data_IF_111240303327
#
_entry.id   IF_111240303327
#
_cell.length_a   1.000
_cell.length_b   1.000
_cell.length_c   1.000
_cell.angle_alpha   90.00
_cell.angle_beta   90.00
_cell.angle_gamma   90.00
#
_symmetry.space_group_name_H-M   'P 1'
#
loop_
_entity.id
_entity.type
_entity.pdbx_description
1 polymer ?
#
# COMPACT_ATOMS: atom_id res chain seq x y z
N UNK A 1 -14.12 -13.57 -12.73
CA UNK A 1 -15.41 -13.21 -11.69
C UNK A 1 -13.92 -12.57 -10.81
N UNK A 2 -13.97 -11.09 -10.66
CA UNK A 2 -13.01 -10.38 -10.03
C UNK A 2 -13.47 -9.99 -8.38
N UNK A 3 -14.14 -10.80 -8.34
CA UNK A 3 -15.37 -10.39 -6.82
C UNK A 3 -14.42 -10.36 -5.56
N UNK A 4 -13.40 -11.04 -5.59
CA UNK A 4 -12.38 -10.95 -4.65
C UNK A 4 -11.68 -9.71 -4.35
N UNK A 5 -11.68 -8.96 -4.50
CA UNK A 5 -11.02 -7.62 -4.26
C UNK A 5 -12.20 -6.12 -3.45
N UNK A 6 -11.89 -6.07 -2.40
CA UNK A 6 -12.99 -5.48 -1.70
C UNK A 6 -11.89 -5.06 -0.33
N UNK A 7 -12.79 -3.86 0.43
CA UNK A 7 -12.31 -3.09 1.48
C UNK A 7 -12.68 -3.07 2.35
N UNK A 8 -12.52 -2.51 4.04
CA UNK A 8 -13.08 -2.03 4.56
C UNK A 8 -12.65 -0.88 5.18
N UNK A 9 -13.51 0.15 5.41
CA UNK A 9 -12.78 1.69 6.24
C UNK A 9 -13.12 1.71 7.69
N UNK A 10 -12.28 1.69 8.21
CA UNK A 10 -12.86 2.11 9.90
C UNK A 10 -12.98 3.21 10.54
N UNK A 11 -14.11 4.18 9.92
CA UNK A 11 -13.83 5.63 10.21
C UNK A 11 -13.15 5.83 11.58
N UNK A 12 -13.31 5.34 12.76
CA UNK A 12 -12.82 5.67 13.99
C UNK A 12 -11.15 5.45 14.08
N UNK A 13 -10.68 4.74 13.52
CA UNK A 13 -9.38 4.28 14.04
C UNK A 13 -8.71 5.23 12.47
N UNK A 14 -9.42 5.27 11.50
CA UNK A 14 -8.95 6.00 10.02
C UNK A 14 -8.50 4.69 9.65
N UNK A 15 -8.67 3.35 10.03
CA UNK A 15 -8.01 2.52 8.99
C UNK A 15 -8.62 1.56 7.86
N UNK A 16 -7.68 1.31 6.84
CA UNK A 16 -8.22 1.42 5.22
C UNK A 16 -7.61 -0.40 5.27
N UNK A 17 -8.41 -1.47 5.47
CA UNK A 17 -7.72 -2.83 5.11
C UNK A 17 -8.45 -3.08 3.63
N UNK A 18 -7.46 -3.43 2.75
CA UNK A 18 -8.01 -4.00 1.10
C UNK A 18 -7.48 -5.61 1.19
N UNK A 19 -8.54 -5.76 0.41
CA UNK A 19 -8.52 -7.39 0.84
C UNK A 19 -8.19 -8.13 -1.03
N UNK A 20 -7.52 -8.39 -1.12
CA UNK A 20 -7.16 -9.22 -2.86
C UNK A 20 -7.19 -11.05 -2.29
N UNK A 21 -7.84 -11.15 -2.04
CA UNK A 21 -8.43 -12.51 -1.78
C UNK A 21 -9.81 -12.94 -0.80
N UNK A 22 -10.76 -13.91 -1.50
CA UNK A 22 -11.90 -13.77 -0.65
C UNK A 22 -11.84 -14.37 0.41
N UNK A 23 -10.86 -14.98 0.61
CA UNK A 23 -11.12 -15.97 2.34
C UNK A 23 -9.47 -15.46 3.10
N UNK A 24 -10.10 -15.41 3.73
CA UNK A 24 -8.26 -14.82 4.77
C UNK A 24 -7.52 -16.47 4.89
N UNK A 25 -6.31 -16.04 4.98
CA UNK A 25 -5.63 -16.69 5.26
C UNK A 25 -3.86 -16.58 5.79
N UNK A 26 -3.23 -17.47 6.45
CA UNK A 26 -2.28 -17.56 6.62
C UNK A 26 -1.27 -16.26 5.72
N UNK A 27 -0.56 -15.19 6.29
CA UNK A 27 0.44 -14.51 6.29
C UNK A 27 1.05 -13.56 6.07
N UNK A 28 2.45 -13.32 5.49
CA UNK A 28 3.53 -12.64 6.06
C UNK A 28 3.13 -10.99 5.81
N UNK A 29 3.34 -10.45 6.76
CA UNK A 29 3.05 -9.09 6.65
C UNK A 29 4.22 -8.40 6.90
N UNK A 30 4.65 -7.49 5.68
CA UNK A 30 5.56 -6.62 5.65
C UNK A 30 5.35 -5.06 5.98
N UNK A 31 6.02 -4.54 7.04
CA UNK A 31 5.24 -2.99 7.12
C UNK A 31 6.42 -2.07 6.19
N UNK A 32 5.85 -1.98 5.06
CA UNK A 32 6.70 -1.05 4.21
C UNK A 32 6.69 -0.17 4.42
N UNK A 33 6.40 0.87 5.31
CA UNK A 33 6.63 2.18 6.17
C UNK A 33 5.70 2.09 7.38
N UNK A 34 5.69 2.55 8.46
CA UNK A 34 4.80 3.05 9.48
C UNK A 34 3.59 2.70 9.53
N UNK A 35 2.63 3.14 8.29
CA UNK A 35 1.41 3.28 8.14
C UNK A 35 1.62 2.80 6.99
N UNK A 36 2.02 1.98 6.39
CA UNK A 36 1.50 0.79 4.68
C UNK A 36 2.14 -0.01 5.38
N UNK A 37 0.93 -1.60 5.24
CA UNK A 37 1.30 -2.64 5.81
C UNK A 37 1.05 -3.48 4.50
N UNK A 38 1.56 -4.71 3.74
CA UNK A 38 1.58 -5.67 2.76
C UNK A 38 1.25 -7.39 3.47
N UNK A 39 0.14 -7.59 3.18
CA UNK A 39 0.04 -9.11 3.53
C UNK A 39 0.54 -10.05 2.18
N UNK A 40 1.27 -10.87 2.75
CA UNK A 40 1.41 -11.68 1.26
C UNK A 40 1.58 -13.26 1.45
N UNK A 41 0.84 -14.27 0.84
CA UNK A 41 1.05 -15.24 0.81
C UNK A 41 1.76 -15.88 0.19
N UNK A 42 3.23 -16.49 1.24
CA UNK A 42 4.36 -17.00 0.69
C UNK A 42 4.12 -18.16 -0.20
N UNK A 43 2.94 -19.27 -0.21
CA UNK A 43 2.67 -20.22 -1.29
C UNK A 43 2.64 -19.71 -2.28
N UNK A 44 1.49 -19.61 -2.47
CA UNK A 44 1.42 -18.15 -3.71
C UNK A 44 2.00 -17.37 -4.48
N UNK A 45 2.53 -16.73 -3.13
CA UNK A 45 3.60 -15.54 -4.13
C UNK A 45 2.98 -14.49 -4.10
N UNK A 46 1.40 -14.23 -3.70
CA UNK A 46 0.47 -13.09 -4.08
C UNK A 46 -0.10 -12.37 -2.97
N UNK A 47 -0.36 -11.16 -3.46
CA UNK A 47 -0.83 -9.99 -2.19
C UNK A 47 -1.72 -10.81 -1.71
N UNK A 48 -2.39 -10.89 -0.14
CA UNK A 48 -2.98 -10.87 -0.15
C UNK A 48 -4.31 -9.72 0.81
N UNK A 49 -3.85 -8.53 1.10
CA UNK A 49 -3.78 -7.54 1.75
C UNK A 49 -3.26 -6.03 1.79
N UNK A 50 -3.47 -5.45 1.70
CA UNK A 50 -3.18 -3.77 2.03
C UNK A 50 -3.57 -2.98 3.23
N UNK A 51 -2.72 -2.84 4.08
CA UNK A 51 -3.67 -1.98 5.93
C UNK A 51 -2.95 -0.48 5.49
N UNK A 52 -3.55 0.25 5.61
CA UNK A 52 -3.39 1.84 5.48
C UNK A 52 -3.60 2.52 6.94
N UNK A 53 -3.05 2.72 7.88
CA UNK A 53 -3.12 3.50 9.19
C UNK A 53 -3.07 4.66 8.63
N UNK A 54 -4.19 5.58 9.94
CA UNK A 54 -4.09 7.28 9.16
C UNK A 54 -4.35 7.43 7.92
N UNK A 55 -5.26 6.37 7.30
CA UNK A 55 -5.31 6.84 5.79
C UNK A 55 -5.59 8.05 5.41
N UNK A 56 -6.21 8.69 6.22
CA UNK A 56 -7.14 10.52 5.20
C UNK A 56 -5.54 10.80 5.26
N UNK A 57 -4.52 11.25 6.01
CA UNK A 57 -3.41 11.77 6.29
C UNK A 57 -2.34 11.61 5.47
N UNK A 58 -2.72 10.04 4.96
CA UNK A 58 -1.76 9.92 3.81
C UNK A 58 -1.88 10.09 2.23
N UNK A 59 -3.46 10.74 2.40
CA UNK A 59 -3.90 10.59 1.28
C UNK A 59 -4.29 12.46 1.16
N UNK A 60 -3.99 13.14 1.75
CA UNK A 60 -3.61 14.86 2.26
C UNK A 60 -3.28 14.99 1.16
N UNK A 61 -3.19 15.78 0.08
CA UNK A 61 -2.48 16.26 -1.00
C UNK A 61 -0.75 17.35 -0.04
N UNK A 62 -0.05 17.44 -0.60
CA UNK A 62 1.03 18.94 -0.30
C UNK A 62 1.49 19.92 -1.56
N UNK A 63 1.35 20.52 -0.91
CA UNK A 63 1.79 22.01 -2.13
C UNK A 63 2.84 21.65 -3.27
N UNK A 64 3.10 19.96 -3.00
CA UNK A 64 4.04 19.83 -4.76
C UNK A 64 3.22 18.62 -5.13
N UNK A 65 2.20 18.38 -4.48
CA UNK A 65 1.00 17.31 -5.08
C UNK A 65 0.83 15.60 -4.28
N UNK A 66 1.03 14.76 -4.29
CA UNK A 66 1.17 13.54 -3.38
C UNK A 66 2.15 13.23 -2.63
N UNK A 67 1.83 13.06 -1.61
CA UNK A 67 2.32 12.68 -0.42
C UNK A 67 3.78 11.67 -0.67
N UNK A 68 4.67 11.61 -0.54
CA UNK A 68 5.70 10.43 -0.90
C UNK A 68 6.28 9.68 0.33
N UNK A 69 5.94 8.58 0.31
CA UNK A 69 6.51 7.77 1.69
C UNK A 69 7.37 6.56 1.35
N UNK A 70 8.90 7.31 2.01
CA UNK A 70 9.96 5.94 1.49
C UNK A 70 10.02 4.81 2.15
N UNK A 71 9.83 3.77 1.18
CA UNK A 71 9.39 2.15 1.72
C UNK A 71 10.33 1.89 2.23
N UNK A 72 11.00 2.17 3.63
CA UNK A 72 12.15 1.38 4.78
C UNK A 72 12.01 0.57 4.63
N UNK A 73 10.88 -0.21 5.00
CA UNK A 73 10.94 -1.72 5.61
C UNK A 73 11.51 -2.60 4.77
N UNK A 74 11.23 -2.22 2.93
CA UNK A 74 12.00 -3.60 2.30
C UNK A 74 13.59 -3.47 2.71
N UNK A 75 14.41 -2.87 3.06
CA UNK A 75 15.94 -2.39 3.21
C UNK A 75 15.95 -3.23 4.61
N UNK A 76 14.74 -3.67 5.42
CA UNK A 76 15.56 -5.03 5.94
C UNK A 76 15.28 -6.56 5.78
N UNK A 77 14.84 -6.69 4.66
CA UNK A 77 14.81 -7.73 4.33
C UNK A 77 16.12 -8.10 3.49
N UNK A 78 15.80 -9.90 3.20
CA UNK A 78 17.48 -10.41 2.78
C UNK A 78 16.70 -10.09 0.93
N UNK A 79 17.59 -10.02 0.21
CA UNK A 79 17.47 -9.06 -1.34
C UNK A 79 16.89 -10.09 -1.95
N UNK A 80 16.61 -11.19 -1.82
CA UNK A 80 15.58 -12.23 -2.54
C UNK A 80 14.18 -11.53 -1.90
N UNK A 81 13.57 -11.86 -0.83
CA UNK A 81 12.64 -10.95 -0.11
C UNK A 81 12.37 -9.81 -0.95
N UNK A 82 13.73 -8.78 -0.85
CA UNK A 82 12.78 -7.55 -1.37
C UNK A 82 12.74 -7.54 -2.85
N UNK A 83 13.28 -8.41 -3.60
CA UNK A 83 12.78 -8.56 -4.98
C UNK A 83 11.46 -9.19 -5.03
N UNK A 84 10.85 -10.31 -4.22
CA UNK A 84 9.79 -10.75 -4.45
C UNK A 84 8.65 -9.67 -4.35
N UNK A 85 8.72 -8.96 -3.38
CA UNK A 85 7.57 -8.26 -2.41
C UNK A 85 7.67 -7.21 -3.40
N UNK A 86 8.71 -6.58 -3.98
CA UNK A 86 8.86 -5.83 -5.37
C UNK A 86 7.84 -6.01 -6.65
N UNK A 87 8.45 -7.13 -6.98
CA UNK A 87 7.65 -7.57 -8.15
C UNK A 87 6.15 -7.61 -7.87
N UNK A 88 5.39 -8.31 -6.51
CA UNK A 88 4.30 -8.12 -5.66
C UNK A 88 3.88 -6.66 -6.16
N UNK A 89 4.58 -6.35 -5.72
CA UNK A 89 3.86 -4.60 -5.25
C UNK A 89 3.48 -3.95 -6.87
N UNK A 90 4.00 -4.22 -8.03
CA UNK A 90 3.72 -3.86 -9.10
C UNK A 90 3.14 -4.53 -9.87
N UNK A 91 1.89 -5.88 -9.13
CA UNK A 91 0.88 -5.94 -9.21
C UNK A 91 -0.39 -5.11 -9.95
N UNK A 92 -1.26 -5.15 -10.94
CA UNK A 92 -2.06 -4.67 -11.16
C UNK A 92 -2.73 -3.68 -10.24
N UNK A 93 -3.10 -5.31 -9.58
CA UNK A 93 -4.21 -5.20 -7.98
C UNK A 93 -3.65 -4.05 -7.09
N UNK A 94 -2.32 -4.45 -6.59
CA UNK A 94 -1.62 -3.75 -5.96
C UNK A 94 -1.43 -1.98 -6.22
N UNK A 95 -1.33 -2.05 -7.41
CA UNK A 95 -1.00 -0.75 -7.96
C UNK A 95 -2.39 0.42 -8.40
N UNK A 96 -3.42 -0.39 -7.64
CA UNK A 96 -5.17 0.29 -8.02
C UNK A 96 -5.19 1.33 -6.80
N UNK A 97 -4.68 0.94 -5.91
CA UNK A 97 -4.08 1.31 -4.66
C UNK A 97 -2.84 2.00 -4.06
N UNK A 98 -1.60 1.58 -4.10
CA UNK A 98 -0.17 2.23 -4.21
C UNK A 98 0.50 2.16 -5.54
N UNK A 99 1.02 3.23 -5.68
CA UNK A 99 2.19 3.18 -6.74
C UNK A 99 3.58 3.44 -6.10
N UNK A 100 4.24 2.81 -6.71
CA UNK A 100 5.75 2.39 -6.22
C UNK A 100 6.96 2.89 -7.18
N UNK A 101 7.61 3.31 -7.09
CA UNK A 101 8.37 3.86 -7.86
C UNK A 101 9.96 4.22 -7.43
N UNK A 102 11.16 4.18 -8.36
CA UNK A 102 12.36 3.99 -7.63
C UNK A 102 12.88 5.63 -7.89
N UNK A 103 13.36 6.46 -7.06
CA UNK A 103 14.14 7.61 -7.04
C UNK A 103 15.48 7.61 -7.44
N UNK A 104 16.13 7.80 -7.99
CA UNK A 104 17.82 7.74 -8.15
C UNK A 104 18.23 8.83 -8.26
N UNK A 105 18.03 9.59 -7.42
CA UNK A 105 18.44 10.79 -7.14
C UNK A 105 19.95 11.10 -6.89
N UNK A 106 20.43 10.26 -5.88
CA UNK A 106 21.66 9.49 -5.50
C UNK A 106 22.20 8.64 -6.32
N UNK A 107 23.52 8.85 -6.71
CA UNK A 107 23.97 7.69 -7.94
C UNK A 107 24.07 6.20 -7.32
N UNK A 108 24.51 6.54 -5.77
CA UNK A 108 24.91 5.24 -5.54
C UNK A 108 24.02 4.71 -4.12
N UNK A 109 22.85 5.53 -4.09
CA UNK A 109 21.59 4.76 -3.20
C UNK A 109 20.52 5.05 -3.35
N UNK A 110 19.96 4.34 -4.68
CA UNK A 110 18.45 4.81 -4.58
C UNK A 110 17.63 4.02 -4.09
N UNK A 111 16.24 4.39 -4.26
CA UNK A 111 15.70 4.67 -2.60
C UNK A 111 14.16 4.16 -3.70
N UNK A 112 13.45 3.36 -2.78
CA UNK A 112 12.07 3.21 -3.48
C UNK A 112 10.94 3.96 -2.60
N UNK A 113 10.02 4.62 -3.16
CA UNK A 113 8.91 5.60 -2.54
C UNK A 113 7.35 4.97 -2.60
N UNK A 114 6.86 5.15 -2.13
CA UNK A 114 4.84 5.25 -2.18
C UNK A 114 4.23 6.33 -2.26
N UNK A 115 3.70 6.30 -3.39
CA UNK A 115 2.18 7.01 -3.17
C UNK A 115 0.96 6.55 -3.44
N UNK A 116 0.07 6.83 -2.60
CA UNK A 116 -0.98 6.10 -2.66
C UNK A 116 -2.04 6.84 -3.72
N UNK A 117 -2.87 6.38 -4.46
CA UNK A 117 -3.57 6.13 -5.71
C UNK A 117 -5.19 6.89 -4.91
N UNK A 118 -5.89 7.74 -5.66
CA UNK A 118 -6.53 7.91 -5.60
C UNK A 118 -7.79 7.21 -5.01
N UNK A 119 -8.94 7.24 -3.97
CA UNK A 119 -9.47 6.16 -3.29
C UNK A 119 -10.65 5.90 -4.32
N UNK A 120 -11.33 4.98 -4.37
CA UNK A 120 -12.60 4.66 -5.52
C UNK A 120 -13.74 5.75 -4.44
N UNK A 121 -14.62 6.30 -5.73
CA UNK A 121 -15.46 6.96 -5.15
C UNK A 121 -16.36 6.97 -4.24
N UNK A 122 -16.92 5.91 -3.79
CA UNK A 122 -17.72 4.47 -2.99
C UNK A 122 -16.52 5.47 -1.53
N UNK A 123 -15.63 4.65 -1.87
CA UNK A 123 -14.82 5.45 -0.15
C UNK A 123 -14.90 6.30 -0.01
N UNK A 124 -14.77 7.35 -1.34
CA UNK A 124 -14.64 8.95 -0.94
C UNK A 124 -15.36 9.56 -0.21
N UNK A 125 -17.10 9.07 -0.39
CA UNK A 125 -18.45 9.26 -0.19
C UNK A 125 -18.01 9.07 1.12
N UNK A 126 -17.43 8.43 2.13
CA UNK A 126 -17.52 8.13 3.64
C UNK A 126 -16.55 8.52 4.02
N UNK A 127 -15.38 9.03 3.60
CA UNK A 127 -14.22 9.48 4.56
C UNK A 127 -14.60 11.00 5.08
N UNK A 128 -14.00 10.98 6.87
CA UNK A 128 -14.25 12.16 7.15
C UNK A 128 -12.88 13.39 6.57
N UNK A 129 -13.00 13.49 5.39
CA UNK A 129 -11.91 14.21 4.68
C UNK A 129 -12.64 15.87 4.72
N UNK A 130 -11.44 16.89 5.07
CA UNK A 130 -12.11 18.28 5.12
C UNK A 130 -12.27 18.65 3.72
N UNK A 131 -14.07 19.16 3.54
CA UNK A 131 -13.60 19.94 2.23
C UNK A 131 -12.75 20.91 1.77
N UNK A 132 -11.79 21.14 2.23
CA UNK A 132 -11.11 22.11 2.26
C UNK A 132 -10.67 22.87 0.79
#
# INVERSE_FOLDING_TARGET
>A
MKDTEWYEYDEEGDVLDVYFVAKRRPAWTIELTPNIMISIDRVSQQAVGLTFLDYTALIEPTLQGRRSFPVIGLANLPIEEQELVFIILNHPSVQAWLDISVVENLPDSPFTVAHLESPPSELLSILPVEAA
#
